data_IF_458647087908
#
_entry.id   IF_458647087908
#
_cell.length_a   1.000
_cell.length_b   1.000
_cell.length_c   1.000
_cell.angle_alpha   90.00
_cell.angle_beta   90.00
_cell.angle_gamma   90.00
#
_symmetry.space_group_name_H-M   'P 1'
#
loop_
_entity.id
_entity.type
_entity.pdbx_description
1 polymer ?
#
# COMPACT_ATOMS: atom_id res chain seq x y z
N UNK A 1 12.37 11.99 -25.63
CA UNK A 1 12.65 12.18 -23.77
C UNK A 1 12.05 11.43 -23.33
N UNK A 2 12.75 10.80 -22.49
CA UNK A 2 11.66 9.40 -21.50
C UNK A 2 10.88 10.08 -20.25
N UNK A 3 9.67 10.21 -20.56
CA UNK A 3 8.59 10.45 -20.04
C UNK A 3 8.58 9.37 -18.68
N UNK A 4 9.31 9.83 -17.68
CA UNK A 4 8.81 8.89 -16.67
C UNK A 4 7.81 9.34 -16.01
N UNK A 5 6.52 8.88 -15.72
CA UNK A 5 5.59 9.35 -14.98
C UNK A 5 6.19 8.74 -13.74
N UNK A 6 6.52 9.36 -12.85
CA UNK A 6 6.85 8.77 -11.65
C UNK A 6 5.22 9.09 -11.22
N UNK A 7 4.73 8.34 -10.15
CA UNK A 7 3.72 8.44 -8.96
C UNK A 7 4.16 8.45 -7.20
N UNK A 8 3.17 9.14 -7.03
CA UNK A 8 3.36 9.28 -5.21
C UNK A 8 3.30 7.55 -5.11
N UNK A 9 4.55 7.33 -4.08
CA UNK A 9 4.50 5.72 -3.39
C UNK A 9 5.19 4.72 -4.14
N UNK A 10 5.83 5.35 -5.17
CA UNK A 10 6.68 4.44 -6.31
C UNK A 10 8.10 4.56 -5.21
N UNK A 11 9.02 3.50 -5.52
CA UNK A 11 10.13 3.68 -5.25
C UNK A 11 11.16 3.56 -6.47
N UNK A 12 11.81 4.24 -6.15
CA UNK A 12 13.00 4.62 -7.26
C UNK A 12 14.25 4.74 -6.79
N UNK A 13 15.69 4.17 -8.03
CA UNK A 13 16.98 4.44 -7.29
C UNK A 13 17.18 5.72 -7.93
N UNK A 14 18.36 6.04 -7.10
CA UNK A 14 19.20 7.46 -7.36
C UNK A 14 20.43 7.05 -8.16
N UNK A 15 20.00 7.56 -9.04
CA UNK A 15 21.56 8.02 -9.79
C UNK A 15 22.14 9.01 -10.29
N UNK A 16 21.82 9.81 -9.91
CA UNK A 16 22.94 11.31 -9.38
C UNK A 16 22.49 11.90 -8.27
N UNK A 17 23.20 11.75 -6.86
CA UNK A 17 22.85 11.95 -5.34
C UNK A 17 23.13 13.38 -4.97
N UNK A 18 23.54 14.32 -6.10
CA UNK A 18 23.94 16.21 -6.34
C UNK A 18 24.12 16.22 -4.13
N UNK A 19 23.37 17.25 -4.09
CA UNK A 19 23.96 17.81 -2.92
C UNK A 19 22.94 17.71 -1.75
N UNK A 20 22.01 16.82 -2.13
CA UNK A 20 21.15 16.63 -0.66
C UNK A 20 20.95 14.98 0.06
N UNK A 21 21.91 15.02 0.35
CA UNK A 21 22.89 14.01 0.90
C UNK A 21 21.75 12.34 0.24
N UNK A 22 22.50 12.02 -0.55
CA UNK A 22 21.56 11.22 -1.26
C UNK A 22 22.78 9.71 -1.67
N UNK A 23 22.07 8.88 -1.67
CA UNK A 23 23.40 8.05 -2.39
C UNK A 23 23.35 7.34 -3.66
N UNK A 24 24.21 7.12 -4.21
CA UNK A 24 23.41 6.84 -5.78
C UNK A 24 23.27 5.24 -5.50
N UNK A 25 22.29 4.78 -6.52
CA UNK A 25 22.03 3.29 -6.05
C UNK A 25 20.83 2.86 -5.18
N UNK A 26 21.05 3.82 -4.13
CA UNK A 26 20.20 3.96 -2.53
C UNK A 26 18.40 3.73 -3.08
N UNK A 27 17.40 2.77 -2.75
CA UNK A 27 16.15 3.43 -3.32
C UNK A 27 15.64 4.30 -2.47
N UNK A 28 14.63 4.95 -2.66
CA UNK A 28 14.06 6.16 -2.44
C UNK A 28 12.27 6.15 -2.59
N UNK A 29 11.64 5.97 -1.38
CA UNK A 29 10.22 6.38 -1.87
C UNK A 29 9.40 7.67 -1.97
N UNK A 30 8.89 7.78 -2.92
CA UNK A 30 8.45 9.29 -3.54
C UNK A 30 7.22 9.60 -2.34
N UNK A 31 7.31 10.76 -1.71
CA UNK A 31 6.13 11.06 -0.77
C UNK A 31 5.53 12.12 -1.61
N UNK A 32 5.74 12.82 -2.73
CA UNK A 32 4.83 13.58 -3.58
C UNK A 32 5.49 13.65 -4.75
N UNK A 33 4.77 14.07 -6.14
CA UNK A 33 4.94 14.71 -7.02
C UNK A 33 4.43 16.13 -7.94
N UNK A 34 5.30 17.02 -8.31
CA UNK A 34 5.09 18.24 -8.24
C UNK A 34 3.77 18.16 -9.75
N UNK A 35 2.80 19.07 -9.77
CA UNK A 35 1.76 19.10 -11.12
C UNK A 35 2.45 18.74 -12.18
N UNK A 36 3.69 19.12 -12.45
CA UNK A 36 4.55 19.44 -13.68
C UNK A 36 5.44 18.01 -13.82
N UNK A 37 5.60 17.10 -12.76
CA UNK A 37 6.45 15.87 -12.80
C UNK A 37 7.68 16.24 -12.76
N UNK A 38 8.32 17.32 -12.63
CA UNK A 38 9.75 17.49 -12.97
C UNK A 38 10.52 17.00 -11.46
N UNK A 39 9.57 17.45 -10.12
CA UNK A 39 10.13 17.70 -9.25
C UNK A 39 9.18 16.17 -8.25
N UNK A 40 9.78 15.55 -7.49
CA UNK A 40 9.31 14.79 -6.43
C UNK A 40 9.90 15.28 -5.23
N UNK A 41 9.21 15.08 -4.52
CA UNK A 41 10.28 14.84 -2.57
C UNK A 41 10.39 13.36 -2.13
N UNK A 42 10.86 13.18 -1.40
CA UNK A 42 11.81 12.08 -0.96
C UNK A 42 11.89 12.16 0.19
N UNK A 43 12.33 11.26 1.33
CA UNK A 43 13.38 11.36 2.59
C UNK A 43 14.47 11.37 2.30
N UNK A 44 15.52 12.00 2.26
CA UNK A 44 17.08 11.69 2.59
C UNK A 44 17.29 10.58 2.95
N UNK A 45 18.79 10.46 3.41
CA UNK A 45 19.76 9.23 4.12
C UNK A 45 20.10 9.98 5.86
N UNK A 46 19.21 11.55 5.79
CA UNK A 46 19.02 11.81 7.28
C UNK A 46 17.70 12.12 7.70
N UNK A 47 16.73 11.31 7.26
CA UNK A 47 15.49 11.15 7.22
C UNK A 47 14.42 12.60 6.62
N UNK A 48 15.00 13.93 6.56
CA UNK A 48 14.73 14.95 6.34
C UNK A 48 13.88 14.91 4.56
N UNK A 49 12.80 15.67 5.11
CA UNK A 49 12.05 15.50 3.55
C UNK A 49 12.59 16.69 2.75
N UNK A 50 13.29 16.51 1.37
CA UNK A 50 13.81 17.38 0.51
C UNK A 50 13.01 17.13 -0.74
N UNK A 51 12.79 18.23 -1.58
CA UNK A 51 12.26 18.34 -3.26
C UNK A 51 13.78 18.55 -4.15
N UNK A 52 13.87 17.20 -5.00
CA UNK A 52 14.64 16.58 -6.07
C UNK A 52 13.96 16.70 -7.51
N UNK A 53 14.97 16.78 -8.25
CA UNK A 53 14.47 16.36 -9.46
C UNK A 53 14.55 15.12 -9.84
N UNK A 54 13.43 15.00 -10.44
CA UNK A 54 12.54 13.32 -10.94
C UNK A 54 14.17 12.77 -12.16
N UNK A 55 14.44 13.67 -12.93
CA UNK A 55 15.72 13.01 -13.88
C UNK A 55 16.69 12.39 -13.12
N UNK A 56 16.91 12.74 -11.77
CA UNK A 56 18.24 12.16 -11.12
C UNK A 56 17.61 10.51 -10.43
N UNK A 57 16.63 10.33 -10.41
CA UNK A 57 16.20 8.82 -10.10
C UNK A 57 16.02 7.98 -11.48
N UNK A 58 16.48 6.51 -11.23
CA UNK A 58 15.58 5.64 -12.79
C UNK A 58 14.51 4.82 -11.54
N UNK A 59 13.81 4.59 -12.61
CA UNK A 59 12.43 3.81 -12.10
C UNK A 59 12.51 2.35 -11.53
N UNK A 60 12.58 1.73 -10.44
CA UNK A 60 12.04 0.18 -10.48
C UNK A 60 11.47 -0.03 -10.84
N UNK A 61 11.47 -1.54 -11.63
CA UNK A 61 10.50 -2.02 -11.73
C UNK A 61 9.92 -2.58 -10.39
N UNK A 62 8.45 -2.60 -9.99
CA UNK A 62 7.81 -2.93 -9.10
C UNK A 62 7.94 -4.15 -8.54
N UNK A 63 8.79 -3.86 -7.40
CA UNK A 63 8.81 -5.37 -6.81
C UNK A 63 7.75 -6.27 -6.61
N UNK A 64 7.72 -7.19 -7.17
CA UNK A 64 6.66 -8.38 -7.37
C UNK A 64 6.75 -9.42 -6.11
N UNK A 65 5.05 -9.39 -5.68
CA UNK A 65 5.30 -10.40 -4.72
C UNK A 65 5.49 -12.09 -4.37
N UNK A 66 6.06 -12.31 -3.87
CA UNK A 66 6.36 -14.05 -3.62
C UNK A 66 5.09 -14.46 -4.62
N UNK A 67 4.33 -14.49 -4.17
CA UNK A 67 2.85 -15.32 -4.62
C UNK A 67 2.89 -14.44 -6.70
N UNK A 68 2.81 -13.35 -6.58
CA UNK A 68 2.90 -12.92 -8.18
C UNK A 68 3.77 -13.22 -9.05
N UNK A 69 5.32 -13.29 -8.61
CA UNK A 69 6.59 -13.95 -9.03
C UNK A 69 6.00 -15.82 -9.00
N UNK A 70 5.42 -16.48 -8.43
CA UNK A 70 4.85 -17.98 -8.25
C UNK A 70 4.00 -18.22 -9.12
N UNK A 71 2.89 -17.31 -9.67
CA UNK A 71 1.99 -17.21 -10.93
C UNK A 71 2.57 -17.18 -12.01
N UNK A 72 3.84 -16.14 -11.81
CA UNK A 72 4.25 -16.25 -13.48
C UNK A 72 4.98 -17.69 -13.81
N UNK A 73 5.20 -17.71 -13.36
CA UNK A 73 6.10 -19.45 -13.36
C UNK A 73 5.48 -20.23 -13.78
N UNK A 74 4.11 -20.54 -12.71
CA UNK A 74 3.24 -21.17 -13.39
C UNK A 74 2.59 -21.34 -14.39
N UNK A 75 2.29 -19.98 -14.77
CA UNK A 75 1.81 -19.73 -16.02
C UNK A 75 3.02 -19.59 -17.52
N UNK A 76 4.43 -19.30 -17.05
CA UNK A 76 5.03 -20.17 -18.09
C UNK A 76 5.04 -21.72 -18.33
N UNK A 77 4.80 -22.53 -17.11
CA UNK A 77 4.89 -23.89 -16.88
C UNK A 77 3.54 -24.12 -17.98
N UNK A 78 2.62 -23.35 -17.51
CA UNK A 78 1.27 -24.10 -18.54
C UNK A 78 1.60 -23.46 -20.49
N UNK A 79 2.20 -22.93 -20.14
CA UNK A 79 2.33 -22.72 -21.99
C UNK A 79 3.37 -23.64 -22.14
N UNK A 80 4.90 -23.91 -21.54
CA UNK A 80 5.56 -24.74 -22.08
C UNK A 80 5.16 -25.94 -22.38
N UNK A 81 4.34 -26.53 -21.07
CA UNK A 81 3.73 -27.93 -21.39
C UNK A 81 2.23 -27.79 -22.56
N UNK A 82 2.29 -26.89 -23.29
CA UNK A 82 0.77 -26.83 -24.14
C UNK A 82 -0.51 -27.16 -23.35
N UNK A 83 -0.56 -26.84 -22.37
CA UNK A 83 -1.79 -26.80 -21.46
C UNK A 83 -1.93 -27.84 -20.62
N UNK A 84 -1.20 -28.97 -20.53
CA UNK A 84 -0.77 -30.10 -19.51
C UNK A 84 -0.84 -30.10 -18.27
N UNK A 85 -0.35 -28.73 -17.83
CA UNK A 85 -0.50 -28.61 -16.29
C UNK A 85 -1.78 -27.60 -15.78
N UNK A 86 -2.34 -27.59 -14.95
CA UNK A 86 -3.48 -27.01 -14.33
C UNK A 86 -3.26 -25.17 -14.68
N UNK A 87 -4.09 -24.70 -15.21
CA UNK A 87 -3.91 -23.12 -15.30
C UNK A 87 -4.50 -22.52 -13.65
N UNK A 88 -3.38 -21.94 -13.48
CA UNK A 88 -3.03 -20.74 -12.37
C UNK A 88 -3.84 -20.37 -11.89
N UNK A 89 -4.67 -20.26 -10.70
CA UNK A 89 -5.90 -19.06 -10.08
C UNK A 89 -4.82 -18.12 -9.99
N UNK A 90 -4.85 -16.58 -10.27
CA UNK A 90 -4.08 -15.40 -10.41
C UNK A 90 -4.79 -14.84 -8.96
N UNK A 91 -3.61 -14.63 -7.79
CA UNK A 91 -3.26 -13.79 -6.61
C UNK A 91 -4.67 -12.86 -6.61
N UNK A 92 -5.26 -13.08 -5.65
CA UNK A 92 -6.41 -12.38 -5.36
C UNK A 92 -6.20 -11.00 -4.62
N UNK A 93 -6.48 -9.95 -5.23
CA UNK A 93 -5.55 -8.68 -4.75
C UNK A 93 -6.11 -8.48 -3.24
N UNK A 94 -5.71 -8.34 -2.15
CA UNK A 94 -6.31 -7.67 -0.65
C UNK A 94 -6.75 -6.05 -0.65
N UNK A 95 -7.56 -6.04 -0.59
CA UNK A 95 -7.85 -4.63 -0.76
C UNK A 95 -7.11 -3.83 0.43
N UNK A 96 -6.03 -2.87 0.18
CA UNK A 96 -5.24 -2.42 1.26
C UNK A 96 -6.03 -1.09 2.23
N UNK A 97 -7.09 -0.83 1.53
CA UNK A 97 -7.76 -0.22 2.43
C UNK A 97 -9.02 0.07 2.30
N UNK A 98 -10.14 -0.99 3.07
CA UNK A 98 -11.19 -0.25 2.85
C UNK A 98 -12.01 1.13 3.19
N UNK A 99 -12.62 1.41 2.04
CA UNK A 99 -13.49 2.99 2.86
C UNK A 99 -14.55 2.23 3.98
N UNK A 100 -14.53 2.35 5.02
CA UNK A 100 -15.94 2.25 5.51
C UNK A 100 -16.56 3.00 6.27
N UNK A 101 -17.73 3.53 5.46
CA UNK A 101 -18.43 5.05 6.27
C UNK A 101 -18.63 4.96 7.84
N UNK A 102 -18.57 5.65 8.10
CA UNK A 102 -18.62 5.62 9.71
C UNK A 102 -20.39 5.29 10.38
N UNK A 103 -21.21 5.50 9.15
CA UNK A 103 -22.93 5.01 9.51
C UNK A 103 -22.76 3.32 9.75
N UNK A 104 -22.11 2.16 8.79
CA UNK A 104 -22.07 1.37 8.72
C UNK A 104 -21.59 0.94 9.24
N UNK A 105 -20.07 1.31 10.02
CA UNK A 105 -19.63 0.97 10.77
C UNK A 105 -20.49 0.52 11.91
N UNK A 106 -20.68 1.67 12.26
CA UNK A 106 -22.07 1.69 13.56
C UNK A 106 -23.29 0.79 13.60
N UNK A 107 -23.61 0.77 12.37
CA UNK A 107 -24.40 -0.58 12.47
C UNK A 107 -23.97 -1.66 12.75
N UNK A 108 -22.87 -1.94 12.31
CA UNK A 108 -22.25 -3.54 12.30
C UNK A 108 -21.83 -3.53 13.47
N UNK A 109 -20.90 -2.63 14.33
CA UNK A 109 -21.14 -2.70 15.40
C UNK A 109 -22.13 -2.71 17.08
N UNK A 110 -23.11 -1.81 16.30
CA UNK A 110 -24.13 -2.07 17.33
C UNK A 110 -24.96 -3.39 17.32
N UNK A 111 -25.34 -4.06 16.06
CA UNK A 111 -25.59 -5.10 15.63
C UNK A 111 -24.72 -6.48 16.50
N UNK A 112 -23.15 -5.94 15.98
CA UNK A 112 -22.65 -7.24 17.11
C UNK A 112 -23.00 -7.20 18.21
N UNK A 113 -22.84 -6.34 18.66
CA UNK A 113 -23.18 -5.79 20.73
C UNK A 113 -24.52 -6.79 20.85
N UNK A 114 -26.06 -6.82 20.10
CA UNK A 114 -26.57 -7.16 19.97
C UNK A 114 -26.64 -8.39 20.40
N UNK A 115 -25.88 -9.11 19.28
CA UNK A 115 -25.51 -10.18 18.81
C UNK A 115 -24.57 -11.06 19.49
N UNK A 116 -23.43 -10.84 20.23
CA UNK A 116 -22.60 -11.67 20.98
C UNK A 116 -22.84 -10.77 22.28
N UNK A 117 -23.50 -10.30 22.55
CA UNK A 117 -23.15 -9.80 24.42
C UNK A 117 -24.82 -9.20 24.63
N UNK A 118 -25.86 -9.39 24.10
CA UNK A 118 -27.36 -9.36 24.34
C UNK A 118 -27.47 -7.89 24.44
N UNK A 119 -26.92 -6.86 24.53
CA UNK A 119 -26.51 -6.02 24.66
C UNK A 119 -27.75 -4.75 23.72
N UNK A 120 -28.97 -4.57 24.51
CA UNK A 120 -29.93 -3.31 23.00
C UNK A 120 -29.56 -1.81 23.68
N UNK A 121 -28.22 -2.21 23.37
CA UNK A 121 -27.90 -0.26 23.33
C UNK A 121 -26.92 0.03 22.34
N UNK A 122 -26.81 1.51 21.81
CA UNK A 122 -26.02 1.32 20.18
C UNK A 122 -24.31 1.66 20.98
N UNK A 123 -23.59 1.75 20.31
CA UNK A 123 -22.09 1.84 20.25
C UNK A 123 -21.75 2.98 20.98
N UNK A 124 -22.45 4.02 21.04
CA UNK A 124 -22.17 5.27 21.81
C UNK A 124 -22.91 5.39 23.09
N UNK A 125 -23.81 4.96 23.34
CA UNK A 125 -24.79 4.55 24.62
C UNK A 125 -23.94 3.59 25.48
N UNK A 126 -23.05 2.52 24.81
CA UNK A 126 -22.05 2.00 25.16
C UNK A 126 -20.76 2.06 25.97
N UNK A 127 -19.77 3.33 25.23
CA UNK A 127 -19.03 4.25 25.16
C UNK A 127 -19.53 5.67 26.48
N UNK A 128 -20.14 5.75 26.47
CA UNK A 128 -20.84 6.66 27.44
C UNK A 128 -20.96 6.29 28.71
N UNK A 129 -21.47 5.14 28.70
CA UNK A 129 -22.12 4.49 30.46
C UNK A 129 -20.36 3.89 30.80
N UNK A 130 -19.62 3.42 30.16
CA UNK A 130 -17.90 2.92 30.13
C UNK A 130 -17.17 3.73 30.96
N UNK A 131 -17.21 5.14 30.16
CA UNK A 131 -16.40 5.82 30.75
C UNK A 131 -15.10 5.39 30.07
N UNK A 132 -14.95 4.69 28.68
CA UNK A 132 -13.89 3.77 27.90
C UNK A 132 -14.16 3.58 26.93
N UNK A 133 -13.20 3.86 25.90
CA UNK A 133 -13.15 4.01 24.39
C UNK A 133 -13.20 2.27 23.91
N UNK A 134 -13.42 1.80 23.04
CA UNK A 134 -13.70 0.50 22.39
C UNK A 134 -12.77 0.74 21.48
N UNK A 135 -11.78 -0.55 21.97
CA UNK A 135 -10.51 -0.86 20.84
C UNK A 135 -10.94 -2.05 20.22
N UNK A 136 -10.82 -2.02 18.37
CA UNK A 136 -11.07 -3.30 17.71
C UNK A 136 -9.94 -4.12 17.61
N UNK A 137 -9.69 -5.48 18.13
CA UNK A 137 -8.42 -5.86 18.01
C UNK A 137 -9.21 -6.54 16.65
N UNK A 138 -8.24 -6.86 15.82
CA UNK A 138 -8.60 -7.65 14.95
C UNK A 138 -7.51 -8.97 15.39
N UNK A 139 -8.25 -9.73 15.56
CA UNK A 139 -7.33 -11.40 16.01
C UNK A 139 -7.14 -11.50 14.63
N UNK A 140 -5.62 -12.01 14.75
CA UNK A 140 -4.62 -12.65 14.01
C UNK A 140 -5.09 -14.35 13.27
#
# INVERSE_FOLDING_TARGET
MADTNINKGETLVCTDPGRHALTEGKEYRVICVSPSGMNIQIRNDLGNRVGVLSRRFAKLPPKKSKAQVAYEQQVALYHLTNGLSPFPVPPKKTPRSIKIDPADAKAALSKMLKEVYGIDATVEQVIGAMDKSLELVLGA
#
